data_IF_604990987090
#
_entry.id   IF_604990987090
#
_cell.length_a   1.000
_cell.length_b   1.000
_cell.length_c   1.000
_cell.angle_alpha   90.00
_cell.angle_beta   90.00
_cell.angle_gamma   90.00
#
_symmetry.space_group_name_H-M   'P 1'
#
loop_
_entity.id
_entity.type
_entity.pdbx_description
1 polymer ?
#
# COMPACT_ATOMS: atom_id res chain seq x y z
N UNK A 1 -11.23 -17.12 0.64
CA UNK A 1 -11.67 -16.04 1.23
C UNK A 1 -12.52 -14.86 0.11
N UNK A 2 -13.55 -14.54 0.15
CA UNK A 2 -13.68 -13.89 -1.14
C UNK A 2 -14.12 -12.25 -0.59
N UNK A 3 -13.71 -11.26 -2.05
CA UNK A 3 -13.12 -10.06 -1.55
C UNK A 3 -14.60 -9.23 -0.77
N UNK A 4 -15.74 -9.99 -1.74
CA UNK A 4 -17.18 -9.57 -1.00
C UNK A 4 -17.54 -9.72 0.51
N UNK A 5 -16.96 -10.35 1.27
CA UNK A 5 -17.05 -11.07 2.59
C UNK A 5 -16.17 -9.70 3.01
N UNK A 6 -15.20 -9.36 2.68
CA UNK A 6 -13.91 -8.50 3.24
C UNK A 6 -14.67 -6.65 3.09
N UNK A 7 -15.69 -6.35 2.53
CA UNK A 7 -15.87 -5.06 2.21
C UNK A 7 -16.85 -4.92 3.30
N UNK A 8 -17.52 -5.44 4.48
CA UNK A 8 -18.32 -4.90 5.16
C UNK A 8 -17.33 -4.84 6.61
N UNK A 9 -16.14 -5.97 6.59
CA UNK A 9 -15.05 -5.67 7.64
C UNK A 9 -13.96 -4.57 7.82
N UNK A 10 -13.22 -3.81 6.72
CA UNK A 10 -12.89 -2.90 6.62
C UNK A 10 -12.96 -1.71 7.61
N UNK A 11 -14.55 -1.09 6.90
CA UNK A 11 -14.96 0.14 7.64
C UNK A 11 -15.07 -0.52 8.82
N UNK A 12 -15.73 -1.89 9.43
CA UNK A 12 -16.56 -2.25 10.79
C UNK A 12 -15.63 -1.85 11.74
N UNK A 13 -14.11 -2.70 11.12
CA UNK A 13 -12.29 -2.27 11.68
C UNK A 13 -12.25 -0.98 12.25
N UNK A 14 -12.20 -0.30 11.19
CA UNK A 14 -11.85 1.02 10.91
C UNK A 14 -12.52 1.98 11.63
N UNK A 15 -13.98 2.11 11.58
CA UNK A 15 -15.23 2.87 12.77
C UNK A 15 -14.42 2.28 14.18
N UNK A 16 -14.33 0.89 14.73
CA UNK A 16 -14.24 0.67 16.01
C UNK A 16 -12.56 1.12 16.21
N UNK A 17 -12.09 1.71 15.34
CA UNK A 17 -10.19 2.22 15.74
C UNK A 17 -10.56 3.44 16.13
N UNK A 18 -11.27 4.30 14.91
CA UNK A 18 -11.40 5.32 14.86
C UNK A 18 -12.23 5.71 16.50
N UNK A 19 -13.53 5.17 16.94
CA UNK A 19 -14.57 5.51 18.26
C UNK A 19 -13.18 5.08 19.43
N UNK A 20 -12.49 3.79 19.40
CA UNK A 20 -11.20 4.04 20.42
C UNK A 20 -10.42 4.80 20.91
N UNK A 21 -9.83 5.59 19.89
CA UNK A 21 -9.06 6.69 19.57
C UNK A 21 -9.51 7.59 19.85
N UNK A 22 -10.98 8.20 20.38
CA UNK A 22 -11.56 9.31 20.46
C UNK A 22 -11.74 9.06 21.91
N UNK A 23 -11.79 8.38 22.71
CA UNK A 23 -11.34 7.67 24.21
C UNK A 23 -10.37 7.97 24.67
N UNK A 24 -8.82 7.60 23.66
CA UNK A 24 -8.36 7.84 24.08
C UNK A 24 -7.54 9.90 23.97
N UNK A 25 -6.67 10.63 24.19
CA UNK A 25 -6.04 12.01 24.45
C UNK A 25 -6.38 12.24 22.74
N UNK A 26 -7.24 13.71 22.15
CA UNK A 26 -7.10 14.19 21.18
C UNK A 26 -5.72 14.02 20.37
N UNK A 27 -4.31 14.90 20.78
CA UNK A 27 -3.08 14.69 20.26
C UNK A 27 -2.96 13.18 20.18
N UNK A 28 -2.90 11.85 20.58
CA UNK A 28 -2.65 10.78 20.17
C UNK A 28 -3.55 10.13 18.95
N UNK A 29 -4.99 10.30 18.99
CA UNK A 29 -5.38 10.36 18.08
C UNK A 29 -5.17 10.57 16.86
N UNK A 30 -4.75 12.06 16.49
CA UNK A 30 -4.02 12.65 15.72
C UNK A 30 -2.48 11.96 15.38
N UNK A 31 -2.05 11.23 15.60
CA UNK A 31 -0.70 10.79 15.81
C UNK A 31 -1.22 9.60 15.44
N UNK A 32 -2.29 8.86 15.43
CA UNK A 32 -2.64 7.44 15.03
C UNK A 32 -3.08 7.50 13.62
N UNK A 33 -3.82 8.51 12.95
CA UNK A 33 -4.43 8.54 12.01
C UNK A 33 -3.52 8.02 10.93
N UNK A 34 -2.35 8.61 10.27
CA UNK A 34 -1.70 8.06 9.72
C UNK A 34 -1.15 6.34 9.72
N UNK A 35 -1.32 5.65 10.51
CA UNK A 35 -1.33 4.66 11.07
C UNK A 35 -2.55 3.41 10.42
N UNK A 36 -3.71 4.03 10.86
CA UNK A 36 -4.73 3.70 10.33
C UNK A 36 -4.94 3.60 8.76
N UNK A 37 -4.71 4.83 8.45
CA UNK A 37 -4.65 4.59 6.73
C UNK A 37 -3.58 3.62 6.04
N UNK A 38 -2.25 3.48 6.85
CA UNK A 38 -1.19 2.58 6.14
C UNK A 38 -1.91 1.61 6.30
N UNK A 39 -2.52 0.60 7.47
CA UNK A 39 -2.91 -0.36 7.91
C UNK A 39 -3.57 -0.84 6.65
N UNK A 40 -4.93 0.01 6.68
CA UNK A 40 -6.08 -0.23 5.59
C UNK A 40 -5.41 -0.63 4.40
N UNK A 41 -4.50 0.46 3.70
CA UNK A 41 -3.64 0.31 2.55
C UNK A 41 -3.01 -1.19 2.53
N UNK A 42 -2.45 -1.33 3.00
CA UNK A 42 -1.56 -2.35 3.79
C UNK A 42 -2.43 -3.45 3.33
N UNK A 43 -3.64 -3.62 4.26
CA UNK A 43 -4.30 -4.85 4.16
C UNK A 43 -5.15 -5.02 2.97
N UNK A 44 -5.41 -3.99 2.60
CA UNK A 44 -5.74 -4.03 1.06
C UNK A 44 -5.35 -4.67 0.36
N UNK A 45 -3.90 -4.18 -0.01
CA UNK A 45 -2.61 -4.86 -0.75
C UNK A 45 -2.28 -6.66 -0.55
N UNK A 46 -2.36 -6.66 0.76
CA UNK A 46 -2.01 -8.24 1.27
C UNK A 46 -2.87 -8.72 0.93
N UNK A 47 -4.23 -8.75 1.11
CA UNK A 47 -5.29 -9.31 0.96
C UNK A 47 -5.89 -10.14 -0.70
N UNK A 48 -5.08 -8.97 -1.75
CA UNK A 48 -5.30 -9.44 -2.92
C UNK A 48 -4.33 -9.88 -3.25
N UNK A 49 -3.14 -10.26 -2.94
CA UNK A 49 -2.59 -11.40 -2.95
C UNK A 49 -3.02 -12.82 -3.06
N UNK A 50 -4.19 -12.90 -2.29
CA UNK A 50 -4.86 -14.42 -2.19
C UNK A 50 -5.99 -14.50 -3.10
N UNK A 51 -5.75 -13.37 -3.90
CA UNK A 51 -6.98 -13.23 -5.19
C UNK A 51 -6.33 -14.20 -6.17
N UNK A 52 -7.05 -14.05 -7.08
CA UNK A 52 -6.64 -14.68 -8.16
C UNK A 52 -5.80 -13.32 -9.40
N UNK A 53 -6.66 -12.50 -9.34
CA UNK A 53 -6.03 -10.97 -10.00
C UNK A 53 -5.49 -10.19 -8.43
N UNK A 54 -4.33 -9.45 -8.21
CA UNK A 54 -3.79 -8.60 -7.47
C UNK A 54 -4.34 -7.43 -8.03
N UNK A 55 -4.23 -6.40 -7.30
CA UNK A 55 -4.53 -4.90 -7.45
C UNK A 55 -3.50 -4.29 -8.41
N UNK A 56 -2.51 -4.78 -8.57
CA UNK A 56 -1.65 -4.27 -9.21
C UNK A 56 -1.89 -5.00 -10.85
N UNK A 57 -2.60 -5.85 -10.51
CA UNK A 57 -2.99 -6.90 -12.22
C UNK A 57 -3.74 -6.04 -12.62
N UNK A 58 -5.02 -5.85 -11.93
CA UNK A 58 -6.51 -5.46 -12.19
C UNK A 58 -6.20 -4.01 -12.90
N UNK A 59 -4.91 -3.10 -11.65
CA UNK A 59 -4.92 -1.56 -12.64
C UNK A 59 -4.16 -2.11 -13.75
N UNK A 60 -2.95 -2.84 -13.92
CA UNK A 60 -2.39 -2.93 -15.42
C UNK A 60 -3.52 -3.53 -16.29
N UNK A 61 -4.07 -3.97 -16.21
CA UNK A 61 -5.29 -5.11 -17.14
C UNK A 61 -5.96 -3.47 -18.05
N UNK A 62 -6.61 -2.36 -16.73
CA UNK A 62 -7.25 -1.52 -17.39
C UNK A 62 -6.61 -0.78 -17.81
N UNK A 63 -4.93 -0.41 -17.57
CA UNK A 63 -4.51 0.50 -18.49
C UNK A 63 -4.12 -0.24 -19.94
N UNK A 64 -3.91 -1.38 -19.59
CA UNK A 64 -2.87 -1.64 -21.17
C UNK A 64 -4.04 -2.91 -21.58
N UNK A 65 -5.30 -3.21 -21.51
CA UNK A 65 -6.14 -4.01 -21.99
C UNK A 65 -6.08 -5.36 -21.70
N UNK A 66 -4.78 -6.23 -21.53
CA UNK A 66 -5.31 -7.18 -21.65
C UNK A 66 -3.38 -7.80 -21.23
N UNK A 67 -3.73 -8.43 -19.95
CA UNK A 67 -2.53 -9.09 -19.83
C UNK A 67 -1.85 -10.01 -20.14
N UNK A 68 -0.57 -9.95 -20.80
CA UNK A 68 0.29 -11.42 -21.30
C UNK A 68 1.10 -11.72 -19.93
N UNK A 69 1.03 -12.99 -20.00
CA UNK A 69 1.86 -13.87 -18.80
C UNK A 69 3.09 -13.31 -18.58
N UNK A 70 4.27 -12.87 -19.14
CA UNK A 70 5.27 -11.90 -18.39
C UNK A 70 4.39 -10.61 -17.56
N UNK A 71 3.42 -9.77 -17.79
CA UNK A 71 3.03 -8.99 -17.31
C UNK A 71 2.18 -9.30 -16.11
N UNK A 72 1.90 -10.51 -16.38
CA UNK A 72 0.89 -11.05 -14.95
C UNK A 72 1.85 -11.34 -13.65
N UNK A 73 3.22 -12.33 -14.28
CA UNK A 73 4.27 -12.67 -13.46
C UNK A 73 4.75 -11.24 -12.92
N UNK A 74 4.89 -10.68 -13.49
CA UNK A 74 5.75 -9.16 -13.12
C UNK A 74 4.59 -8.58 -12.29
N UNK A 75 3.84 -7.79 -12.34
CA UNK A 75 2.62 -7.39 -11.79
C UNK A 75 2.47 -8.47 -10.32
N UNK A 76 1.90 -9.33 -10.33
CA UNK A 76 2.05 -10.19 -8.92
C UNK A 76 3.22 -10.43 -8.22
N UNK A 77 4.76 -10.22 -8.67
CA UNK A 77 6.24 -9.71 -7.84
C UNK A 77 6.05 -8.03 -7.28
N UNK A 78 5.39 -7.73 -8.32
CA UNK A 78 5.32 -6.09 -7.69
C UNK A 78 4.72 -5.92 -6.78
N UNK A 79 3.69 -6.80 -6.76
CA UNK A 79 2.60 -6.45 -5.67
C UNK A 79 2.83 -7.48 -3.97
N UNK A 80 4.27 -8.14 -4.00
CA UNK A 80 5.02 -8.72 -3.36
C UNK A 80 5.75 -7.60 -2.80
N UNK A 81 6.14 -6.61 -3.34
CA UNK A 81 7.51 -5.98 -3.12
C UNK A 81 6.74 -4.66 -2.58
N UNK A 82 5.42 -4.26 -2.79
CA UNK A 82 4.65 -3.08 -2.21
C UNK A 82 3.84 -3.59 -0.95
N UNK A 83 3.58 -4.62 -0.58
CA UNK A 83 3.20 -5.47 0.05
C UNK A 83 4.44 -5.21 1.34
N UNK A 84 5.54 -5.68 1.26
CA UNK A 84 6.81 -5.23 1.89
C UNK A 84 7.06 -3.57 2.44
N UNK A 85 7.41 -3.11 1.19
CA UNK A 85 7.40 -1.59 1.57
C UNK A 85 6.25 -0.87 2.10
N UNK A 86 4.61 -1.34 2.11
CA UNK A 86 3.50 -0.50 3.41
C UNK A 86 3.77 -1.24 4.75
N UNK A 87 4.46 -2.49 4.56
CA UNK A 87 5.08 -3.21 5.96
C UNK A 87 5.80 -2.42 6.58
N UNK A 88 6.47 -2.17 5.89
CA UNK A 88 7.94 -1.46 6.67
C UNK A 88 7.41 0.08 7.32
N UNK A 89 6.65 0.63 5.84
CA UNK A 89 6.12 1.92 6.31
C UNK A 89 5.29 1.91 7.43
N UNK A 90 4.24 1.33 7.73
CA UNK A 90 3.59 0.71 8.78
C UNK A 90 4.35 0.59 10.20
N UNK A 91 5.23 0.04 10.11
CA UNK A 91 6.03 0.37 11.23
C UNK A 91 6.68 0.92 11.39
N UNK A 92 7.54 2.02 10.93
CA UNK A 92 7.82 3.01 11.39
C UNK A 92 7.16 3.89 11.59
N UNK A 93 6.02 4.05 11.26
CA UNK A 93 4.70 5.35 11.23
C UNK A 93 4.46 4.67 12.73
N UNK A 94 3.83 3.65 13.26
CA UNK A 94 3.83 3.20 14.33
C UNK A 94 4.72 3.51 15.43
N UNK A 95 6.40 3.56 14.92
CA UNK A 95 7.19 3.85 16.15
C UNK A 95 7.17 5.06 16.46
N UNK A 96 6.78 6.31 15.03
CA UNK A 96 6.99 7.48 15.23
C UNK A 96 6.01 7.99 16.40
N UNK A 97 4.69 7.33 16.21
CA UNK A 97 3.70 7.72 17.40
C UNK A 97 4.37 7.87 18.71
N UNK A 98 5.55 7.32 19.13
CA UNK A 98 6.18 7.14 20.56
C UNK A 98 7.19 7.86 20.56
N UNK A 99 7.16 9.03 19.50
CA UNK A 99 8.68 9.54 19.49
C UNK A 99 7.84 10.92 19.32
N UNK A 100 9.01 11.99 18.94
CA UNK A 100 8.52 13.77 19.36
C UNK A 100 7.81 14.10 18.45
N UNK A 101 6.45 15.06 18.42
CA UNK A 101 5.60 15.52 17.62
C UNK A 101 6.51 16.26 16.04
N UNK A 102 7.76 16.32 16.36
CA UNK A 102 8.42 16.95 14.91
C UNK A 102 8.92 15.55 14.37
N UNK A 103 9.29 14.54 14.83
CA UNK A 103 9.56 13.35 14.12
C UNK A 103 8.96 13.05 13.54
N UNK A 104 7.67 12.75 14.48
CA UNK A 104 6.40 12.36 13.37
C UNK A 104 5.81 12.90 12.78
N UNK A 105 5.59 14.22 12.29
CA UNK A 105 5.01 15.35 11.49
C UNK A 105 6.12 14.90 10.13
N UNK A 106 7.24 15.74 10.31
CA UNK A 106 8.28 15.00 9.27
C UNK A 106 8.05 13.63 8.59
N UNK A 107 8.32 12.86 9.75
CA UNK A 107 8.17 11.36 8.77
C UNK A 107 6.74 10.99 7.85
N UNK A 108 5.82 11.08 8.39
CA UNK A 108 4.78 11.37 8.38
C UNK A 108 4.23 11.94 6.96
N UNK A 109 4.48 13.36 7.40
CA UNK A 109 4.13 14.51 6.03
C UNK A 109 5.04 14.60 5.01
N UNK A 110 6.10 14.40 5.54
CA UNK A 110 7.17 14.22 3.98
C UNK A 110 8.01 13.06 4.04
N UNK A 111 8.95 12.72 4.67
CA UNK A 111 9.55 11.03 4.09
C UNK A 111 8.78 9.91 3.66
N UNK A 112 7.60 9.49 4.07
CA UNK A 112 6.42 8.92 3.62
C UNK A 112 6.20 9.21 2.48
N UNK A 113 5.74 10.25 2.18
CA UNK A 113 5.37 10.73 0.57
C UNK A 113 6.76 10.82 -0.41
N UNK A 114 7.72 10.96 0.07
CA UNK A 114 9.04 11.10 -0.83
C UNK A 114 9.29 9.51 -1.28
N UNK A 115 9.24 8.72 0.17
CA UNK A 115 9.22 7.61 -0.04
C UNK A 115 8.39 6.61 -1.25
N UNK A 116 7.45 7.01 -0.86
CA UNK A 116 6.18 6.73 -2.21
C UNK A 116 6.09 6.97 -3.18
N UNK A 117 6.72 8.29 -3.43
CA UNK A 117 7.26 8.80 -4.85
C UNK A 117 8.40 8.19 -5.37
N UNK A 118 9.39 7.73 -4.86
CA UNK A 118 10.78 7.01 -5.08
C UNK A 118 10.35 5.88 -6.17
N UNK A 119 9.16 5.21 -4.51
CA UNK A 119 8.31 3.40 -5.13
C UNK A 119 8.00 3.77 -6.36
N UNK A 120 6.93 4.65 -6.71
CA UNK A 120 6.66 5.16 -7.90
C UNK A 120 7.34 5.29 -9.17
N UNK A 121 8.48 6.26 -8.80
CA UNK A 121 8.85 6.10 -9.76
C UNK A 121 10.34 5.11 -10.56
N UNK A 122 10.81 4.22 -9.28
CA UNK A 122 11.71 3.28 -9.94
C UNK A 122 10.40 2.17 -10.43
N UNK A 123 9.05 1.92 -10.20
CA UNK A 123 8.38 0.96 -10.51
C UNK A 123 7.94 1.28 -11.96
N UNK A 124 7.63 2.87 -12.03
CA UNK A 124 7.15 3.15 -13.50
C UNK A 124 8.51 3.04 -14.66
N UNK A 125 9.87 2.99 -14.27
CA UNK A 125 11.01 2.93 -15.04
C UNK A 125 11.40 1.53 -15.16
N UNK A 126 11.19 0.91 -14.33
CA UNK A 126 11.66 -0.37 -14.41
C UNK A 126 10.58 -1.39 -15.63
N UNK A 127 9.32 -0.49 -15.31
CA UNK A 127 8.24 -1.23 -16.33
C UNK A 127 8.66 -0.69 -17.47
N UNK A 128 9.06 0.38 -18.10
CA UNK A 128 9.49 0.98 -19.14
C UNK A 128 10.71 0.05 -19.90
N UNK A 129 11.71 -0.42 -18.99
CA UNK A 129 12.95 -1.24 -19.14
C UNK A 129 12.49 -2.18 -19.67
N UNK A 130 11.25 -3.19 -18.78
CA UNK A 130 10.88 -4.22 -19.25
C UNK A 130 10.50 -4.71 -20.44
N UNK A 131 9.63 -3.27 -20.68
CA UNK A 131 8.87 -3.56 -21.82
C UNK A 131 9.26 -3.75 -22.90
N UNK A 132 10.25 -2.02 -23.13
CA UNK A 132 11.42 -2.55 -24.35
C UNK A 132 11.92 -3.66 -24.62
N UNK A 133 12.25 -3.97 -23.36
CA UNK A 133 13.44 -5.44 -23.53
C UNK A 133 12.29 -6.66 -24.35
N UNK A 134 11.27 -6.89 -23.70
CA UNK A 134 9.99 -7.67 -24.08
C UNK A 134 9.94 -7.51 -25.73
N UNK A 135 9.71 -6.33 -25.98
CA UNK A 135 9.45 -6.21 -27.16
C UNK A 135 10.39 -6.25 -28.11
N UNK A 136 11.95 -5.84 -27.86
CA UNK A 136 12.99 -5.91 -28.75
C UNK A 136 13.58 -7.80 -28.80
N UNK A 137 12.17 -8.46 -28.39
CA UNK A 137 12.82 -9.80 -28.05
C UNK A 137 11.63 -10.84 -29.19
N UNK A 138 10.62 -9.85 -29.51
CA UNK A 138 9.41 -10.04 -30.63
C UNK A 138 10.26 -10.02 -32.34
#
# INVERSE_FOLDING_TARGET
>A
MSIKKLKPIIPFCATICVVGLFHFSKIYALKFYPVVINSIIFCIFFSSIFCEETIIQKFAKKLDGKLTDFSRNYTRKLTYIWCIFLFVNLLISIATVFMSERVWSLYNACISYIALGIMFGVEYVVRIILRAKYDGRK
#
